data_IF_769411619700
#
_entry.id   IF_769411619700
#
_cell.length_a   1.000
_cell.length_b   1.000
_cell.length_c   1.000
_cell.angle_alpha   90.00
_cell.angle_beta   90.00
_cell.angle_gamma   90.00
#
_symmetry.space_group_name_H-M   'P 1'
#
loop_
_entity.id
_entity.type
_entity.pdbx_description
1 polymer ?
#
# COMPACT_ATOMS: atom_id res chain seq x y z
N UNK A 1 37.92 -46.43 -28.99
CA UNK A 1 37.31 -45.58 -29.89
C UNK A 1 36.60 -44.29 -29.11
N UNK A 2 36.89 -43.63 -27.97
CA UNK A 2 36.69 -42.57 -26.85
C UNK A 2 36.23 -41.17 -27.08
N UNK A 3 35.21 -41.13 -27.30
CA UNK A 3 34.57 -39.66 -28.22
C UNK A 3 34.44 -38.71 -26.68
N UNK A 4 35.48 -37.77 -26.54
CA UNK A 4 35.55 -36.48 -25.74
C UNK A 4 34.26 -35.65 -25.61
N UNK A 5 33.80 -35.66 -24.51
CA UNK A 5 32.16 -34.30 -24.21
C UNK A 5 32.93 -33.52 -25.09
N UNK A 6 31.88 -32.52 -25.43
CA UNK A 6 31.78 -31.30 -26.13
C UNK A 6 32.32 -30.46 -25.54
N UNK A 7 33.16 -29.34 -26.03
CA UNK A 7 33.32 -28.17 -24.81
C UNK A 7 31.70 -27.11 -24.69
N UNK A 8 31.61 -27.20 -22.92
CA UNK A 8 30.20 -26.34 -22.68
C UNK A 8 30.63 -24.83 -23.31
N UNK A 9 29.71 -24.54 -23.73
CA UNK A 9 29.83 -23.28 -24.52
C UNK A 9 29.24 -22.36 -23.29
N UNK A 10 30.16 -21.57 -22.98
CA UNK A 10 29.91 -20.77 -21.94
C UNK A 10 29.98 -19.58 -22.80
N UNK A 11 28.14 -18.92 -23.29
CA UNK A 11 27.93 -18.03 -23.48
C UNK A 11 28.55 -16.89 -22.73
N UNK A 12 29.46 -16.47 -23.39
CA UNK A 12 29.82 -15.28 -22.56
C UNK A 12 28.76 -14.25 -22.40
N UNK A 13 28.51 -13.58 -21.62
CA UNK A 13 26.92 -12.42 -21.42
C UNK A 13 28.01 -11.56 -22.23
N UNK A 14 27.74 -11.04 -23.23
CA UNK A 14 28.27 -10.35 -24.34
C UNK A 14 27.83 -8.91 -23.02
N UNK A 15 28.15 -8.05 -22.16
CA UNK A 15 28.06 -6.83 -21.45
C UNK A 15 27.20 -6.00 -22.19
N UNK A 16 25.54 -6.18 -22.20
CA UNK A 16 24.94 -4.88 -23.17
C UNK A 16 25.31 -3.86 -22.31
N UNK A 17 25.98 -2.54 -23.79
CA UNK A 17 26.30 -1.64 -23.50
C UNK A 17 25.01 -0.62 -23.05
N UNK A 18 24.07 -1.40 -22.40
CA UNK A 18 22.85 -0.34 -22.53
C UNK A 18 22.24 -0.55 -20.82
N UNK A 19 21.51 0.39 -20.11
CA UNK A 19 20.88 0.74 -18.94
C UNK A 19 20.10 -0.78 -19.07
N UNK A 20 20.38 -1.25 -17.49
CA UNK A 20 19.82 -2.34 -17.80
C UNK A 20 18.09 -2.01 -17.22
N UNK A 21 17.23 -2.49 -17.68
CA UNK A 21 15.89 -2.49 -17.56
C UNK A 21 15.50 -2.84 -16.06
N UNK A 22 14.47 -2.37 -15.26
CA UNK A 22 13.89 -2.42 -13.90
C UNK A 22 13.79 -4.17 -13.75
N UNK A 23 13.42 -4.91 -14.80
CA UNK A 23 12.95 -6.28 -15.21
C UNK A 23 14.60 -6.46 -15.18
N UNK A 24 15.31 -6.45 -15.42
CA UNK A 24 16.76 -6.84 -15.81
C UNK A 24 17.94 -7.15 -14.51
N UNK A 25 17.45 -5.84 -14.07
CA UNK A 25 18.21 -5.73 -12.64
C UNK A 25 17.45 -6.49 -11.60
N UNK A 26 16.28 -7.30 -11.29
CA UNK A 26 15.47 -8.22 -10.91
C UNK A 26 16.02 -9.21 -11.10
N UNK A 27 16.25 -9.65 -12.73
CA UNK A 27 16.62 -11.06 -12.89
C UNK A 27 18.33 -11.49 -12.82
N UNK A 28 18.98 -10.25 -12.35
CA UNK A 28 20.07 -10.55 -11.93
C UNK A 28 20.47 -10.46 -10.48
N UNK A 29 19.78 -9.86 -9.43
CA UNK A 29 19.81 -10.09 -8.05
C UNK A 29 18.92 -11.46 -7.97
N UNK A 30 17.65 -12.15 -8.66
CA UNK A 30 17.22 -13.36 -8.54
C UNK A 30 18.61 -14.88 -8.85
N UNK A 31 18.86 -14.11 -10.16
CA UNK A 31 20.34 -15.16 -10.85
C UNK A 31 21.14 -14.96 -9.47
N UNK A 32 21.55 -14.21 -8.62
CA UNK A 32 22.87 -13.95 -7.89
C UNK A 32 22.24 -15.20 -6.34
N UNK A 33 20.83 -15.00 -6.19
CA UNK A 33 20.11 -15.67 -5.24
C UNK A 33 20.03 -16.82 -5.08
N UNK A 34 19.47 -17.11 -6.66
CA UNK A 34 19.55 -18.67 -6.88
C UNK A 34 20.61 -19.76 -6.89
N UNK A 35 21.93 -19.10 -7.03
CA UNK A 35 23.09 -19.17 -7.10
C UNK A 35 23.59 -20.43 -6.21
N UNK A 36 22.85 -19.85 -4.75
CA UNK A 36 23.62 -20.37 -3.75
C UNK A 36 21.45 -20.20 -2.48
N UNK A 37 20.84 -21.55 -3.08
CA UNK A 37 19.66 -21.66 -2.50
C UNK A 37 19.46 -22.08 -0.77
N UNK A 38 20.97 -22.11 -0.17
CA UNK A 38 21.23 -22.82 0.91
C UNK A 38 21.29 -21.33 1.59
N UNK A 39 21.85 -20.31 1.11
CA UNK A 39 22.18 -19.41 2.19
C UNK A 39 20.59 -18.38 2.47
N UNK A 40 20.55 -17.70 3.80
CA UNK A 40 19.79 -17.26 4.02
C UNK A 40 19.71 -15.85 3.22
N UNK A 41 18.32 -15.54 2.95
CA UNK A 41 18.44 -14.16 2.06
C UNK A 41 18.34 -12.92 3.57
N UNK A 42 18.92 -12.03 2.92
CA UNK A 42 19.47 -11.00 3.37
C UNK A 42 18.10 -9.75 3.48
N UNK A 43 17.50 -9.82 4.90
CA UNK A 43 16.71 -8.75 4.66
C UNK A 43 16.94 -7.53 5.72
N UNK A 44 17.05 -6.49 5.20
CA UNK A 44 18.18 -5.60 6.30
C UNK A 44 16.81 -5.12 7.29
N UNK A 45 17.39 -4.75 8.10
CA UNK A 45 16.52 -4.51 9.29
C UNK A 45 15.59 -2.90 9.47
N UNK A 46 15.01 -3.00 9.78
CA UNK A 46 14.24 -1.20 9.61
C UNK A 46 15.06 -0.58 10.18
N UNK A 47 14.98 0.95 9.75
CA UNK A 47 15.95 1.86 9.94
C UNK A 47 15.66 2.01 11.97
N UNK A 48 17.26 2.42 12.14
CA UNK A 48 16.89 2.60 13.50
C UNK A 48 16.78 4.23 14.19
N UNK A 49 16.12 4.82 14.88
CA UNK A 49 15.97 5.84 15.20
C UNK A 49 17.46 6.52 15.63
N UNK A 50 17.62 7.75 16.02
CA UNK A 50 19.13 8.18 15.82
C UNK A 50 19.37 8.44 17.55
N UNK A 51 19.82 8.09 18.10
CA UNK A 51 20.12 7.80 19.74
C UNK A 51 21.24 8.52 20.29
N UNK A 52 21.29 9.25 21.02
CA UNK A 52 22.31 10.02 21.75
C UNK A 52 22.84 8.21 22.79
N UNK A 53 24.53 8.60 23.11
CA UNK A 53 25.15 7.74 24.21
C UNK A 53 24.86 8.08 25.20
N UNK A 54 24.23 7.40 25.98
CA UNK A 54 23.59 8.10 27.57
C UNK A 54 25.28 8.89 28.23
N UNK A 55 25.18 8.98 28.77
CA UNK A 55 25.92 10.04 30.02
C UNK A 55 26.16 9.03 31.08
N UNK A 56 27.84 8.89 30.72
CA UNK A 56 28.73 8.14 31.87
C UNK A 56 28.29 8.95 33.19
N UNK A 57 28.15 7.68 34.05
CA UNK A 57 28.03 7.35 35.45
C UNK A 57 29.11 8.24 36.14
N UNK A 58 29.61 7.94 35.94
CA UNK A 58 30.92 7.85 36.81
C UNK A 58 32.23 8.69 35.91
N UNK A 59 32.33 9.81 35.90
CA UNK A 59 33.81 10.67 35.47
C UNK A 59 35.48 10.26 36.28
N UNK A 60 36.35 9.77 35.70
CA UNK A 60 37.12 9.03 36.68
C UNK A 60 38.44 10.28 36.81
N UNK A 61 38.65 11.13 36.04
CA UNK A 61 39.65 12.39 35.66
C UNK A 61 38.92 13.40 36.32
N UNK A 62 38.04 13.80 37.05
CA UNK A 62 38.03 14.88 37.62
C UNK A 62 38.57 15.69 38.17
N UNK A 63 39.59 17.03 37.55
CA UNK A 63 40.18 17.81 38.17
C UNK A 63 39.61 18.49 39.41
N UNK A 64 40.42 18.93 40.72
CA UNK A 64 40.17 19.67 41.85
C UNK A 64 39.15 20.97 40.97
N UNK A 65 38.26 21.72 41.99
CA UNK A 65 37.22 22.48 41.66
C UNK A 65 38.22 23.85 41.60
N UNK A 66 39.20 23.94 42.28
CA UNK A 66 39.87 25.22 42.36
C UNK A 66 41.05 24.92 41.55
N UNK A 67 41.39 24.11 40.83
CA UNK A 67 42.67 23.67 39.58
C UNK A 67 42.38 24.48 38.35
N UNK A 68 43.49 25.40 37.90
CA UNK A 68 43.20 25.72 37.01
C UNK A 68 42.74 25.62 35.02
N UNK A 69 42.47 25.80 34.67
CA UNK A 69 42.11 25.16 33.01
C UNK A 69 43.24 24.70 32.72
N UNK A 70 43.40 23.43 32.29
CA UNK A 70 44.35 22.79 31.34
C UNK A 70 43.94 22.33 30.53
N UNK A 71 45.14 22.33 29.22
CA UNK A 71 44.84 22.42 27.96
C UNK A 71 44.10 21.71 27.26
N UNK A 72 43.83 20.59 27.84
CA UNK A 72 42.86 19.77 27.37
C UNK A 72 41.51 20.17 27.42
N UNK A 73 40.70 21.08 28.22
CA UNK A 73 39.81 21.47 28.73
C UNK A 73 38.66 22.06 27.73
N UNK A 74 39.54 22.56 26.71
CA UNK A 74 39.03 23.43 25.86
C UNK A 74 38.00 22.21 25.02
N UNK A 75 38.79 21.33 24.67
CA UNK A 75 38.20 20.39 23.90
C UNK A 75 37.01 19.33 24.39
N UNK A 76 37.14 18.89 25.75
CA UNK A 76 36.49 18.52 26.98
C UNK A 76 34.78 19.28 26.48
N UNK A 77 34.80 20.28 26.47
CA UNK A 77 33.76 21.23 26.52
C UNK A 77 33.32 21.39 25.34
N UNK A 78 34.06 21.06 24.25
CA UNK A 78 33.92 21.27 22.71
C UNK A 78 32.66 20.12 22.54
N UNK A 79 33.30 18.96 22.95
CA UNK A 79 32.73 17.71 22.66
C UNK A 79 31.33 17.80 24.06
N UNK A 80 31.54 17.92 25.07
CA UNK A 80 30.14 18.32 25.71
C UNK A 80 29.08 18.93 25.28
N UNK A 81 29.47 19.97 24.88
CA UNK A 81 28.50 21.40 24.43
C UNK A 81 27.90 20.36 22.60
N UNK A 82 28.87 20.04 21.68
CA UNK A 82 28.27 19.09 20.49
C UNK A 82 27.63 18.05 21.08
N UNK A 83 27.50 17.43 21.97
CA UNK A 83 27.00 16.23 22.52
C UNK A 83 25.42 17.24 23.01
N UNK A 84 25.32 18.11 23.63
CA UNK A 84 24.15 18.42 24.18
C UNK A 84 23.02 19.12 23.06
N UNK A 85 23.96 19.86 22.52
CA UNK A 85 23.10 20.12 21.16
C UNK A 85 22.80 18.91 20.05
N UNK A 86 23.43 18.33 19.90
CA UNK A 86 22.42 17.09 19.37
C UNK A 86 21.34 16.78 20.27
N UNK A 87 21.55 16.59 21.30
CA UNK A 87 20.63 15.78 22.70
C UNK A 87 19.04 16.77 22.68
N UNK A 88 19.42 18.01 22.84
CA UNK A 88 18.46 18.87 22.58
C UNK A 88 17.95 18.91 21.23
N UNK A 89 18.54 18.99 20.17
CA UNK A 89 18.15 18.68 18.77
C UNK A 89 17.19 17.74 18.40
N UNK A 90 17.25 16.28 19.08
CA UNK A 90 16.71 14.95 19.45
C UNK A 90 15.49 14.95 19.90
N UNK A 91 15.64 16.15 21.06
CA UNK A 91 14.18 16.27 21.87
C UNK A 91 13.32 17.26 21.37
N UNK A 92 13.78 18.16 20.60
CA UNK A 92 13.19 18.91 19.78
C UNK A 92 12.36 18.33 18.86
N UNK A 93 12.92 17.92 17.98
CA UNK A 93 12.55 17.17 16.89
C UNK A 93 11.69 15.77 16.77
N UNK A 94 11.61 14.80 18.23
CA UNK A 94 10.77 14.14 18.98
C UNK A 94 9.99 14.82 19.04
N UNK A 95 9.78 15.82 19.78
CA UNK A 95 8.22 17.01 20.15
C UNK A 95 7.75 17.11 19.39
N UNK A 96 8.25 17.66 17.93
CA UNK A 96 7.63 18.17 17.26
C UNK A 96 7.21 16.96 15.99
N UNK A 97 8.01 15.82 15.56
CA UNK A 97 7.00 14.84 15.32
C UNK A 97 5.93 13.95 15.94
N UNK A 98 5.91 13.86 17.60
CA UNK A 98 5.02 13.32 18.23
C UNK A 98 3.34 14.91 17.82
N UNK A 99 3.99 15.66 17.81
CA UNK A 99 2.50 16.49 17.74
C UNK A 99 2.58 16.44 16.54
N UNK A 100 3.15 16.63 15.46
CA UNK A 100 2.53 16.49 13.64
C UNK A 100 2.04 14.77 14.18
N UNK A 101 1.92 13.89 14.59
CA UNK A 101 1.57 12.49 14.82
C UNK A 101 0.14 12.61 15.16
N UNK A 102 0.41 13.74 16.12
CA UNK A 102 -1.57 13.26 17.15
C UNK A 102 -2.36 14.52 16.62
N UNK A 103 -1.68 15.39 15.61
CA UNK A 103 -2.39 16.39 15.19
C UNK A 103 -3.19 15.50 13.53
N UNK A 104 -2.29 15.03 12.95
CA UNK A 104 -2.31 13.94 11.95
C UNK A 104 -3.53 12.44 12.06
N UNK A 105 -3.30 12.20 13.30
CA UNK A 105 -4.28 11.29 13.88
C UNK A 105 -5.72 11.68 14.29
N UNK A 106 -5.52 12.78 14.81
CA UNK A 106 -6.67 13.55 15.00
C UNK A 106 -7.63 14.21 14.21
N UNK A 107 -6.91 14.69 12.37
CA UNK A 107 -7.33 15.04 11.99
C UNK A 107 -8.12 13.33 11.11
N UNK A 108 -7.67 12.54 11.11
CA UNK A 108 -7.64 11.26 10.46
C UNK A 108 -8.87 10.65 11.05
N UNK A 109 -9.15 10.09 12.06
CA UNK A 109 -10.13 10.09 13.15
C UNK A 109 -11.17 10.63 12.63
N UNK A 110 -11.28 11.90 12.75
CA UNK A 110 -12.55 13.19 12.59
C UNK A 110 -13.06 12.85 11.17
N UNK A 111 -12.15 12.56 9.96
CA UNK A 111 -12.40 12.05 8.61
C UNK A 111 -13.34 10.70 8.60
N UNK A 112 -12.50 10.00 9.06
CA UNK A 112 -13.20 8.66 9.26
C UNK A 112 -14.69 8.23 10.10
N UNK A 113 -14.96 9.00 11.12
CA UNK A 113 -16.06 9.19 11.75
C UNK A 113 -17.02 10.11 11.23
N UNK A 114 -16.61 10.95 10.58
CA UNK A 114 -17.66 11.60 9.48
C UNK A 114 -18.29 10.42 8.50
N UNK A 115 -17.15 9.67 7.71
CA UNK A 115 -17.52 9.06 7.10
C UNK A 115 -17.95 7.87 7.05
N UNK A 116 -17.76 7.15 8.54
CA UNK A 116 -18.70 5.88 9.12
C UNK A 116 -20.58 7.03 9.01
N UNK A 117 -20.30 7.94 10.00
CA UNK A 117 -21.63 8.36 10.28
C UNK A 117 -22.45 8.62 9.12
N UNK A 118 -21.79 9.19 7.61
CA UNK A 118 -22.89 9.50 6.32
C UNK A 118 -23.06 8.13 6.02
N UNK A 119 -22.23 6.87 5.75
CA UNK A 119 -22.11 5.75 5.19
C UNK A 119 -23.76 5.06 6.50
N UNK A 120 -23.05 4.96 7.61
CA UNK A 120 -23.98 4.22 8.69
C UNK A 120 -25.30 4.75 8.46
N UNK A 121 -25.84 6.14 8.52
CA UNK A 121 -27.23 6.73 7.93
C UNK A 121 -27.67 6.41 6.35
N UNK A 122 -27.07 6.26 5.64
CA UNK A 122 -27.47 5.42 4.26
C UNK A 122 -27.88 3.81 4.12
N UNK A 123 -26.83 3.21 5.06
CA UNK A 123 -27.35 1.71 5.53
C UNK A 123 -28.13 1.80 6.22
N UNK A 124 -28.51 2.37 7.49
CA UNK A 124 -30.03 2.64 7.98
C UNK A 124 -31.27 2.78 7.08
N UNK A 125 -31.30 4.00 6.34
CA UNK A 125 -32.07 3.99 5.59
C UNK A 125 -32.20 3.11 4.61
N UNK A 126 -30.95 2.28 3.61
CA UNK A 126 -31.71 0.72 3.27
C UNK A 126 -32.48 -0.31 3.98
N UNK A 127 -31.62 -0.42 5.32
CA UNK A 127 -32.48 -1.57 5.69
C UNK A 127 -33.65 -1.27 6.66
N UNK A 128 -33.95 0.08 6.59
CA UNK A 128 -35.14 0.26 6.93
C UNK A 128 -36.22 0.25 5.66
N UNK A 129 -35.78 0.39 4.68
CA UNK A 129 -36.32 0.37 2.72
C UNK A 129 -36.56 -1.28 2.51
N UNK A 130 -35.62 -2.56 3.35
CA UNK A 130 -35.47 -3.69 3.06
C UNK A 130 -36.52 -4.45 3.52
N UNK A 131 -37.06 -3.60 5.17
CA UNK A 131 -37.34 -4.61 6.21
C UNK A 131 -38.95 -4.07 5.46
N UNK A 132 -39.29 -2.92 5.01
CA UNK A 132 -40.32 -2.67 4.44
C UNK A 132 -40.87 -3.58 3.18
N UNK A 133 -39.88 -3.44 2.57
CA UNK A 133 -40.22 -4.29 0.84
C UNK A 133 -40.49 -6.25 1.56
N UNK A 134 -40.11 -6.45 2.43
CA UNK A 134 -40.08 -7.77 3.01
C UNK A 134 -41.73 -8.15 3.73
N UNK A 135 -41.60 -6.94 4.49
CA UNK A 135 -42.91 -7.06 5.00
C UNK A 135 -44.39 -7.32 4.46
N UNK A 136 -43.98 -6.09 2.66
CA UNK A 136 -44.68 -6.54 1.88
C UNK A 136 -45.10 -7.41 0.89
N UNK A 137 -43.97 -8.54 0.73
CA UNK A 137 -43.83 -9.51 0.04
C UNK A 137 -44.49 -10.42 0.91
N UNK A 138 -44.14 -10.82 1.68
CA UNK A 138 -44.95 -12.02 2.59
C UNK A 138 -46.29 -11.91 2.79
N UNK A 139 -47.31 -10.68 2.68
CA UNK A 139 -49.04 -10.45 2.49
C UNK A 139 -49.51 -10.83 1.10
N UNK A 140 -48.78 -11.21 0.21
CA UNK A 140 -49.10 -11.22 -1.32
C UNK A 140 -48.81 -12.10 -2.10
N UNK A 141 -48.85 -13.34 -1.73
CA UNK A 141 -48.66 -14.56 -2.14
C UNK A 141 -50.25 -15.17 -1.46
N UNK A 142 -51.61 -14.86 -2.57
CA UNK A 142 -52.61 -14.97 -2.04
C UNK A 142 -53.90 -14.04 -2.39
N UNK A 143 -53.76 -13.03 -3.42
CA UNK A 143 -55.12 -12.80 -4.06
C UNK A 143 -54.68 -11.93 -5.47
N UNK A 144 -54.99 -12.85 -6.45
CA UNK A 144 -56.10 -11.92 -7.96
C UNK A 144 -55.43 -10.90 -8.11
N UNK A 145 -54.88 -11.23 -9.43
CA UNK A 145 -54.99 -9.73 -10.12
C UNK A 145 -56.20 -9.51 -10.98
N UNK A 146 -56.31 -7.98 -10.85
CA UNK A 146 -56.90 -7.39 -11.68
C UNK A 146 -56.83 -5.76 -12.21
N UNK A 147 -56.27 -5.29 -12.99
CA UNK A 147 -55.45 -4.12 -13.57
C UNK A 147 -55.90 -2.95 -12.15
N UNK A 148 -54.90 -1.52 -12.18
CA UNK A 148 -55.18 -0.60 -12.26
C UNK A 148 -53.92 0.39 -12.31
N UNK A 149 -53.72 0.91 -13.46
CA UNK A 149 -52.33 2.07 -13.77
C UNK A 149 -52.36 2.88 -12.49
N UNK A 150 -51.00 2.57 -11.55
CA UNK A 150 -50.69 3.59 -10.43
C UNK A 150 -50.31 5.41 -11.29
N UNK A 151 -51.00 5.69 -11.66
CA UNK A 151 -50.75 7.24 -11.30
C UNK A 151 -49.69 7.99 -10.63
N UNK A 152 -48.35 7.99 -11.34
CA UNK A 152 -46.77 8.53 -10.61
C UNK A 152 -47.05 9.78 -9.82
N UNK A 153 -47.23 10.31 -8.63
CA UNK A 153 -47.24 11.49 -7.97
C UNK A 153 -45.88 12.29 -8.80
N UNK A 154 -45.82 13.40 -9.82
CA UNK A 154 -45.10 14.31 -9.71
C UNK A 154 -44.26 14.80 -9.09
N UNK A 155 -44.47 14.78 -7.72
CA UNK A 155 -43.12 15.51 -6.29
C UNK A 155 -41.56 14.44 -6.86
N UNK A 156 -41.23 13.75 -7.63
CA UNK A 156 -40.22 13.03 -7.81
C UNK A 156 -39.21 13.61 -9.12
N UNK A 157 -39.82 14.83 -9.89
CA UNK A 157 -38.53 15.30 -11.10
C UNK A 157 -37.90 16.25 -10.10
N UNK A 158 -36.42 16.05 -10.29
CA UNK A 158 -36.13 17.22 -9.66
C UNK A 158 -35.10 18.11 -10.98
N UNK A 159 -35.58 19.16 -11.13
CA UNK A 159 -35.34 19.82 -12.25
C UNK A 159 -34.45 20.46 -11.35
N UNK A 160 -32.76 20.32 -11.99
CA UNK A 160 -31.68 21.18 -12.16
C UNK A 160 -31.53 22.00 -13.34
N UNK A 161 -31.84 23.24 -13.40
CA UNK A 161 -31.50 24.15 -14.84
C UNK A 161 -32.69 24.15 -15.44
N UNK A 162 -33.61 23.55 -15.20
CA UNK A 162 -35.00 24.17 -16.46
C UNK A 162 -34.63 23.21 -17.52
N UNK A 163 -34.25 22.08 -18.06
CA UNK A 163 -33.92 21.06 -18.89
C UNK A 163 -34.27 19.61 -17.99
N UNK A 164 -35.44 19.16 -18.49
CA UNK A 164 -35.52 17.62 -17.67
C UNK A 164 -34.56 16.39 -18.16
N UNK A 165 -34.12 16.45 -17.15
CA UNK A 165 -33.40 14.89 -17.15
C UNK A 165 -34.55 13.49 -17.17
N UNK A 166 -34.55 13.17 -17.92
CA UNK A 166 -35.35 11.99 -18.45
C UNK A 166 -34.27 10.79 -18.56
N UNK A 167 -34.01 9.97 -17.37
CA UNK A 167 -33.23 9.06 -17.54
C UNK A 167 -33.81 7.79 -18.56
N UNK A 168 -33.28 7.70 -19.86
CA UNK A 168 -33.22 6.84 -20.72
C UNK A 168 -33.17 5.42 -19.86
N UNK A 169 -34.14 4.32 -20.29
CA UNK A 169 -33.69 2.88 -20.32
C UNK A 169 -32.83 2.51 -21.00
N UNK A 170 -31.84 1.46 -21.03
CA UNK A 170 -30.85 1.10 -21.77
C UNK A 170 -31.88 0.18 -23.01
N UNK A 171 -31.64 0.32 -24.20
CA UNK A 171 -32.35 0.05 -25.02
C UNK A 171 -32.83 1.06 -26.38
N UNK A 172 -33.13 2.27 -26.39
CA UNK A 172 -34.11 3.08 -27.38
C UNK A 172 -32.90 3.81 -27.69
N UNK A 173 -32.55 3.61 -28.83
CA UNK A 173 -31.79 4.18 -30.50
C UNK A 173 -32.83 5.28 -31.02
N UNK A 174 -32.11 6.80 -31.09
CA UNK A 174 -32.23 7.53 -32.33
C UNK A 174 -31.03 7.97 -32.57
N UNK A 175 -31.22 8.12 -33.97
CA UNK A 175 -30.72 8.65 -35.12
C UNK A 175 -30.32 10.04 -34.53
N UNK A 176 -29.56 10.86 -35.50
CA UNK A 176 -29.48 12.69 -35.86
C UNK A 176 -28.59 12.82 -34.28
N UNK A 177 -27.21 13.09 -34.90
CA UNK A 177 -27.19 14.34 -35.55
C UNK A 177 -24.95 14.52 -35.56
N UNK A 178 -24.53 14.43 -36.68
CA UNK A 178 -23.28 14.50 -37.23
C UNK A 178 -21.92 15.60 -36.43
N UNK A 179 -21.19 15.09 -36.37
CA UNK A 179 -20.36 15.73 -36.03
C UNK A 179 -19.05 15.90 -34.64
N UNK A 180 -18.06 15.50 -34.21
CA UNK A 180 -16.98 15.99 -34.26
C UNK A 180 -15.74 15.07 -33.06
N UNK A 181 -15.19 14.83 -34.19
CA UNK A 181 -14.18 13.59 -33.52
C UNK A 181 -12.61 13.86 -32.88
N UNK A 182 -13.02 14.20 -32.13
CA UNK A 182 -11.75 13.91 -30.93
C UNK A 182 -11.07 12.85 -30.45
N UNK A 183 -9.31 12.53 -30.73
CA UNK A 183 -8.57 11.49 -30.96
C UNK A 183 -8.95 10.19 -28.82
N UNK A 184 -9.27 9.23 -29.89
CA UNK A 184 -9.52 7.61 -28.87
C UNK A 184 -8.15 7.61 -28.09
N UNK A 185 -8.31 6.81 -26.75
CA UNK A 185 -6.97 6.43 -26.17
C UNK A 185 -7.07 5.03 -26.22
N UNK A 186 -6.75 4.31 -27.17
CA UNK A 186 -6.13 2.89 -27.16
C UNK A 186 -6.41 1.66 -26.77
N UNK A 187 -6.78 1.00 -27.20
CA UNK A 187 -7.59 0.21 -26.52
C UNK A 187 -6.79 -1.60 -26.18
N UNK A 188 -6.84 -1.69 -25.36
CA UNK A 188 -5.30 -3.41 -25.22
C UNK A 188 -6.48 -4.30 -25.04
N UNK A 189 -6.44 -4.96 -26.31
CA UNK A 189 -6.92 -6.51 -26.13
C UNK A 189 -6.61 -7.57 -25.76
N UNK A 190 -6.69 -7.58 -24.24
CA UNK A 190 -6.73 -8.98 -23.43
C UNK A 190 -6.92 -10.35 -24.82
N UNK A 191 -5.58 -10.90 -24.93
CA UNK A 191 -5.63 -12.51 -25.58
C UNK A 191 -5.23 -13.43 -24.38
N UNK A 192 -6.13 -13.99 -24.15
CA UNK A 192 -6.18 -15.18 -23.12
C UNK A 192 -5.96 -16.23 -23.61
N UNK A 193 -4.33 -17.07 -23.41
CA UNK A 193 -4.17 -18.53 -23.36
C UNK A 193 -4.48 -19.20 -22.72
N UNK A 194 -5.04 -19.47 -22.11
CA UNK A 194 -5.64 -20.37 -21.10
C UNK A 194 -6.09 -21.98 -21.15
N UNK A 195 -5.99 -22.15 -22.31
CA UNK A 195 -6.21 -23.43 -23.44
C UNK A 195 -5.02 -24.36 -23.90
N UNK A 196 -3.87 -24.08 -23.30
CA UNK A 196 -2.68 -25.42 -23.69
C UNK A 196 -1.79 -25.76 -22.50
N UNK A 197 -2.27 -26.32 -21.44
CA UNK A 197 -1.02 -26.43 -20.57
C UNK A 197 -1.37 -28.16 -20.21
N UNK A 198 -1.34 -28.85 -20.84
CA UNK A 198 -2.03 -30.46 -20.55
C UNK A 198 -0.63 -30.93 -20.06
N UNK A 199 -0.56 -31.50 -18.20
CA UNK A 199 0.73 -32.41 -17.69
C UNK A 199 1.88 -31.63 -17.62
N UNK A 200 2.54 -31.30 -16.67
CA UNK A 200 3.52 -31.20 -16.23
C UNK A 200 3.74 -32.14 -15.02
N UNK A 201 4.99 -32.97 -14.60
CA UNK A 201 5.08 -33.98 -13.61
C UNK A 201 5.27 -32.66 -12.39
N UNK A 202 4.78 -32.81 -10.88
CA UNK A 202 4.72 -32.88 -10.22
C UNK A 202 6.21 -33.29 -9.63
N UNK A 203 6.86 -32.43 -9.17
CA UNK A 203 8.04 -33.13 -8.72
C UNK A 203 8.18 -32.54 -7.03
N UNK A 204 8.09 -33.38 -6.19
CA UNK A 204 7.83 -33.17 -4.64
C UNK A 204 8.80 -32.37 -4.13
N UNK A 205 8.85 -31.49 -4.01
CA UNK A 205 9.86 -30.52 -2.84
C UNK A 205 9.97 -30.75 -1.51
N UNK A 206 11.31 -30.91 -1.08
CA UNK A 206 11.30 -31.20 -0.11
C UNK A 206 10.64 -30.06 0.90
N UNK A 207 10.31 -30.44 2.14
CA UNK A 207 9.14 -29.17 3.30
C UNK A 207 10.28 -28.83 3.71
N UNK A 208 10.62 -27.57 3.98
CA UNK A 208 11.27 -26.69 4.73
C UNK A 208 10.50 -26.53 6.05
N UNK A 209 11.69 -26.82 7.24
CA UNK A 209 11.24 -26.70 8.18
C UNK A 209 11.51 -25.70 9.33
N UNK A 210 11.08 -24.10 9.53
CA UNK A 210 11.25 -23.14 10.56
C UNK A 210 11.01 -23.41 11.50
N UNK A 211 12.02 -23.64 12.19
CA UNK A 211 12.65 -23.67 13.41
C UNK A 211 12.64 -22.12 14.30
N UNK A 212 11.41 -22.30 14.93
CA UNK A 212 10.91 -20.87 15.44
C UNK A 212 11.73 -20.97 17.27
N UNK A 213 12.97 -20.45 17.37
CA UNK A 213 13.33 -20.27 18.46
C UNK A 213 12.79 -19.11 19.37
N UNK A 214 12.03 -20.01 20.64
CA UNK A 214 11.17 -18.57 21.11
C UNK A 214 12.38 -18.29 22.11
N UNK A 215 12.80 -17.15 22.13
CA UNK A 215 13.82 -16.72 23.48
C UNK A 215 12.91 -15.78 24.45
N UNK A 216 13.48 -16.96 25.95
CA UNK A 216 12.57 -16.45 27.33
C UNK A 216 13.31 -15.31 27.35
#
# INVERSE_FOLDING_TARGET
MSASPPPTQTTGTSASRHALNAVDKQRAQLERLLKDPSKPAYVPAPPREKTIRPAREMMKNVQGSSAGAGSGEFHVYKASRRREYERLKLMDEEAQKETEVAEYERKKREREAEAEAKTAKNRAKRLKKKGRAKGKGAEKDGAGGSGDTPDVPLKKRRLISGKELVFKRPGEESDEDEEEVGPAPAEDSLHDPATDAAHLPVADTTRITIIEEDSL
#
